data_IF_111483341716
#
_entry.id   IF_111483341716
#
_cell.length_a   1.000
_cell.length_b   1.000
_cell.length_c   1.000
_cell.angle_alpha   90.00
_cell.angle_beta   90.00
_cell.angle_gamma   90.00
#
_symmetry.space_group_name_H-M   'P 1'
#
loop_
_entity.id
_entity.type
_entity.pdbx_description
1 polymer ?
#
# COMPACT_ATOMS: atom_id res chain seq x y z
N UNK A 1 11.53 8.01 -3.06
CA UNK A 1 10.48 7.72 -4.07
C UNK A 1 9.63 7.04 -3.01
N UNK A 2 8.11 7.29 -3.50
CA UNK A 2 7.15 7.20 -2.56
C UNK A 2 5.67 6.21 -3.30
N UNK A 3 5.38 5.69 -2.52
CA UNK A 3 4.06 5.00 -3.12
C UNK A 3 3.23 5.31 -1.61
N UNK A 4 2.12 5.89 -2.63
CA UNK A 4 0.92 5.77 -1.73
C UNK A 4 -0.18 4.74 -2.35
N UNK A 5 -0.47 4.33 -1.38
CA UNK A 5 -1.64 3.07 -1.46
C UNK A 5 -2.91 2.92 -1.08
N UNK A 6 -4.19 3.14 -1.33
CA UNK A 6 -4.98 2.94 -0.90
C UNK A 6 -6.30 1.91 -1.56
N UNK A 7 -6.75 0.93 -0.60
CA UNK A 7 -6.90 -0.19 -1.07
C UNK A 7 -7.95 -1.14 -0.38
N UNK A 8 -9.02 -1.39 -0.41
CA UNK A 8 -9.91 -2.32 0.58
C UNK A 8 -9.58 -3.74 1.15
N UNK A 9 -8.70 -4.61 0.39
CA UNK A 9 -8.36 -5.75 0.52
C UNK A 9 -6.29 -5.82 0.40
N UNK A 10 -5.91 -6.15 1.13
CA UNK A 10 -4.40 -6.01 0.86
C UNK A 10 -3.54 -7.43 1.70
N UNK A 11 -2.70 -8.09 0.83
CA UNK A 11 -1.88 -8.95 1.30
C UNK A 11 -0.78 -8.83 1.07
N UNK A 12 0.38 -8.99 2.03
CA UNK A 12 1.99 -8.89 1.33
C UNK A 12 2.62 -10.23 0.56
N UNK A 13 1.24 -10.53 -0.25
CA UNK A 13 1.93 -11.34 -1.35
C UNK A 13 2.14 -10.61 -2.64
N UNK A 14 1.50 -9.13 -2.92
CA UNK A 14 1.27 -8.31 -3.88
C UNK A 14 2.95 -7.55 -3.78
N UNK A 15 3.53 -7.89 -2.48
CA UNK A 15 5.44 -7.32 -2.57
C UNK A 15 5.47 -8.81 -3.25
N UNK A 16 5.22 -9.66 -3.13
CA UNK A 16 6.31 -11.42 -3.70
C UNK A 16 5.62 -11.41 -5.41
N UNK A 17 4.36 -10.86 -5.49
CA UNK A 17 4.40 -10.39 -7.06
C UNK A 17 5.22 -9.72 -7.54
N UNK A 18 5.00 -8.36 -7.09
CA UNK A 18 6.14 -7.38 -7.96
C UNK A 18 7.57 -7.48 -7.85
N UNK A 19 7.84 -8.44 -6.98
CA UNK A 19 9.32 -8.80 -6.60
C UNK A 19 10.55 -8.40 -6.52
N UNK A 20 10.56 -7.42 -7.89
CA UNK A 20 11.52 -7.00 -8.70
C UNK A 20 11.56 -5.36 -8.48
N UNK A 21 10.23 -4.78 -8.88
CA UNK A 21 9.64 -3.65 -8.61
C UNK A 21 9.96 -3.30 -7.33
N UNK A 22 9.73 -4.05 -6.41
CA UNK A 22 9.93 -3.93 -4.69
C UNK A 22 11.04 -3.90 -4.35
N UNK A 23 12.16 -4.89 -4.58
CA UNK A 23 13.61 -4.76 -4.26
C UNK A 23 14.12 -3.19 -5.30
N UNK A 24 13.68 -2.89 -6.36
CA UNK A 24 14.20 -1.77 -7.03
C UNK A 24 13.67 -0.63 -6.47
N UNK A 25 12.68 -0.71 -5.96
CA UNK A 25 11.60 0.46 -4.76
C UNK A 25 12.33 0.62 -3.65
N UNK A 26 12.96 -0.32 -3.01
CA UNK A 26 13.47 -0.50 -1.78
C UNK A 26 15.04 -0.25 -1.50
N UNK A 27 15.89 -0.61 -2.63
CA UNK A 27 17.17 -0.07 -3.03
C UNK A 27 17.56 1.80 -3.26
N UNK A 28 15.99 1.75 -3.78
CA UNK A 28 16.22 3.45 -3.92
C UNK A 28 15.69 4.25 -2.89
N UNK A 29 15.38 3.74 -1.37
CA UNK A 29 15.24 4.43 -0.16
C UNK A 29 13.30 4.57 -0.39
N UNK A 30 12.75 3.78 -1.25
CA UNK A 30 11.19 3.93 -1.33
C UNK A 30 10.59 3.99 0.47
N UNK A 31 9.50 4.99 0.42
CA UNK A 31 9.03 4.73 1.49
C UNK A 31 7.27 4.87 0.91
N UNK A 32 6.29 4.35 1.58
CA UNK A 32 5.34 3.25 1.23
C UNK A 32 4.02 3.76 2.21
N UNK A 33 2.89 4.00 1.87
CA UNK A 33 1.97 4.63 2.86
C UNK A 33 1.07 4.03 2.35
N UNK A 34 0.54 2.63 3.06
CA UNK A 34 -0.51 2.49 2.97
C UNK A 34 -2.03 1.93 3.71
N UNK A 35 -3.20 2.82 2.70
CA UNK A 35 -4.52 2.59 3.70
C UNK A 35 -5.24 1.74 3.49
N UNK A 36 -5.62 0.45 4.02
CA UNK A 36 -6.29 -1.06 4.01
C UNK A 36 -7.61 -0.57 4.78
N UNK A 37 -8.76 -1.14 4.20
CA UNK A 37 -10.04 -1.73 5.03
C UNK A 37 -9.76 -2.57 5.90
N UNK A 38 -10.48 -2.84 6.75
CA UNK A 38 -10.51 -3.76 8.13
C UNK A 38 -10.21 -4.96 7.64
N UNK A 39 -10.40 -5.66 6.40
CA UNK A 39 -10.03 -6.83 5.96
C UNK A 39 -8.56 -6.95 5.35
N UNK A 40 -7.97 -7.76 6.76
CA UNK A 40 -6.27 -7.92 6.70
C UNK A 40 -6.15 -9.00 6.30
N UNK A 41 -4.87 -10.04 5.95
CA UNK A 41 -5.20 -11.46 6.10
C UNK A 41 -4.28 -11.30 7.24
N UNK A 42 -4.49 -12.74 8.26
CA UNK A 42 -4.04 -12.60 9.80
C UNK A 42 -2.53 -12.86 9.78
N UNK A 43 -2.08 -13.61 8.64
CA UNK A 43 -0.28 -13.68 8.57
C UNK A 43 0.49 -12.39 8.18
N UNK A 44 -0.84 -11.32 7.67
CA UNK A 44 0.31 -10.37 7.50
C UNK A 44 0.33 -8.84 8.61
N UNK A 45 -0.83 -9.71 9.29
CA UNK A 45 -1.23 -9.06 10.42
C UNK A 45 -0.05 -9.13 11.65
N UNK A 46 0.05 -10.67 11.41
CA UNK A 46 1.00 -11.60 12.44
C UNK A 46 2.21 -10.94 12.36
N UNK A 47 2.70 -10.84 10.95
CA UNK A 47 3.83 -10.19 10.10
C UNK A 47 4.52 -8.75 10.99
N UNK A 48 3.47 -7.94 11.11
CA UNK A 48 3.62 -6.62 11.27
C UNK A 48 3.77 -6.24 13.10
N UNK A 49 3.17 -7.21 13.35
CA UNK A 49 2.93 -7.21 14.65
C UNK A 49 4.06 -7.80 15.89
N UNK A 50 4.04 -9.03 15.38
CA UNK A 50 4.77 -10.26 16.05
C UNK A 50 5.95 -10.73 14.62
N UNK A 51 5.89 -10.20 13.63
CA UNK A 51 6.86 -11.07 12.87
C UNK A 51 8.54 -10.40 13.11
N UNK A 52 9.29 -11.17 12.71
CA UNK A 52 10.80 -11.20 12.61
C UNK A 52 11.38 -10.46 11.57
N UNK A 53 11.66 -9.22 11.73
CA UNK A 53 11.69 -8.25 10.52
C UNK A 53 13.26 -9.32 9.80
N UNK A 54 13.52 -8.58 8.80
CA UNK A 54 15.18 -9.32 7.67
C UNK A 54 16.35 -9.01 8.88
N UNK A 55 17.05 -10.33 8.62
CA UNK A 55 17.97 -9.69 9.62
C UNK A 55 18.85 -8.79 8.42
N UNK A 56 20.07 -7.98 9.29
CA UNK A 56 20.47 -6.64 8.93
C UNK A 56 22.00 -7.38 7.54
N UNK A 57 22.05 -8.03 7.73
CA UNK A 57 22.44 -8.96 6.44
C UNK A 57 22.00 -9.19 5.11
N UNK A 58 20.67 -9.66 5.09
CA UNK A 58 19.68 -10.16 4.51
C UNK A 58 19.06 -8.98 3.80
N UNK A 59 18.90 -7.61 4.35
CA UNK A 59 18.84 -6.32 3.71
C UNK A 59 19.36 -5.63 3.06
N UNK A 60 20.61 -6.12 3.60
CA UNK A 60 21.82 -5.29 2.96
C UNK A 60 22.28 -5.89 1.59
N UNK A 61 21.90 -6.97 1.44
CA UNK A 61 22.01 -7.91 0.08
C UNK A 61 20.57 -7.77 -0.77
N UNK A 62 19.75 -7.19 0.33
CA UNK A 62 18.26 -6.81 -0.47
C UNK A 62 18.62 -5.65 -1.81
N UNK A 63 19.42 -4.71 -0.81
CA UNK A 63 19.53 -3.50 -1.01
C UNK A 63 20.74 -2.89 -2.07
N UNK A 64 21.62 -4.02 -2.05
CA UNK A 64 22.82 -4.10 -3.02
C UNK A 64 22.86 -4.37 -3.87
N UNK A 65 21.91 -5.50 -4.65
CA UNK A 65 21.86 -6.00 -5.70
C UNK A 65 19.95 -6.26 -5.81
N UNK A 66 19.12 -5.50 -6.31
CA UNK A 66 17.78 -5.28 -6.24
C UNK A 66 17.19 -6.51 -7.49
N UNK A 67 17.99 -6.35 -8.97
CA UNK A 67 17.73 -7.20 -10.19
C UNK A 67 17.63 -8.40 -9.80
N UNK A 68 18.64 -9.45 -9.15
CA UNK A 68 18.59 -10.61 -8.87
C UNK A 68 18.45 -10.99 -7.13
N UNK A 69 19.50 -10.80 -6.50
CA UNK A 69 19.54 -11.34 -5.12
C UNK A 69 18.26 -10.56 -4.37
N UNK A 70 17.91 -9.03 -4.67
CA UNK A 70 16.52 -8.38 -4.24
C UNK A 70 15.30 -9.31 -4.54
N UNK A 71 15.18 -9.02 -5.70
CA UNK A 71 13.99 -9.67 -6.50
C UNK A 71 13.94 -11.22 -5.79
N UNK A 72 14.46 -11.95 -5.45
CA UNK A 72 14.62 -13.12 -5.10
C UNK A 72 14.04 -13.43 -3.32
N UNK A 73 14.96 -12.31 -2.34
CA UNK A 73 14.33 -12.07 -1.06
C UNK A 73 12.99 -11.64 -1.20
N UNK A 74 13.13 -10.51 -2.02
CA UNK A 74 11.29 -10.02 -1.65
C UNK A 74 10.56 -11.65 -1.94
N UNK A 75 10.85 -12.40 -2.94
CA UNK A 75 9.44 -13.47 -3.63
C UNK A 75 10.22 -14.60 -2.33
N UNK A 76 10.72 -14.81 -1.46
CA UNK A 76 10.51 -15.52 -0.92
C UNK A 76 10.48 -15.32 0.69
N UNK A 77 10.78 -14.34 0.97
CA UNK A 77 10.56 -13.81 2.48
C UNK A 77 9.56 -12.50 2.44
N UNK A 78 8.95 -12.27 1.90
CA UNK A 78 7.98 -11.25 2.22
C UNK A 78 7.40 -10.86 3.17
N UNK A 79 6.82 -11.49 3.63
CA UNK A 79 6.80 -11.05 5.19
C UNK A 79 7.44 -10.75 5.77
N UNK A 80 8.71 -11.67 5.98
CA UNK A 80 9.61 -10.71 6.86
C UNK A 80 10.67 -9.21 6.23
N UNK A 81 10.45 -9.03 4.44
CA UNK A 81 10.44 -7.83 4.14
C UNK A 81 9.24 -6.73 5.07
N UNK A 82 7.94 -7.92 4.99
CA UNK A 82 7.27 -6.77 5.28
C UNK A 82 7.69 -6.03 6.64
N UNK A 83 7.88 -6.93 7.49
CA UNK A 83 7.87 -6.44 9.13
C UNK A 83 9.33 -6.06 9.11
N UNK A 84 10.12 -5.93 8.46
CA UNK A 84 11.57 -4.93 8.01
C UNK A 84 10.95 -3.73 7.55
N UNK A 85 10.04 -3.17 6.61
CA UNK A 85 9.53 -2.08 6.12
C UNK A 85 8.85 -1.62 6.97
N UNK A 86 8.19 -2.02 7.61
CA UNK A 86 7.55 -1.06 8.97
C UNK A 86 8.85 -0.80 10.19
N UNK A 87 9.75 -1.95 10.61
CA UNK A 87 10.45 -1.79 11.56
C UNK A 87 11.77 -0.67 11.25
N UNK A 88 11.46 0.01 9.86
CA UNK A 88 12.95 0.73 9.14
C UNK A 88 11.95 1.74 8.57
N UNK A 89 10.65 2.84 8.81
CA UNK A 89 10.01 3.54 8.57
C UNK A 89 9.81 3.70 7.23
N UNK A 90 9.84 2.37 6.74
CA UNK A 90 9.75 2.98 5.13
C UNK A 90 8.13 2.13 4.43
N UNK A 91 7.64 1.87 5.76
CA UNK A 91 6.12 1.53 5.33
C UNK A 91 5.08 2.06 6.21
N UNK A 92 4.42 2.67 6.26
CA UNK A 92 3.14 3.30 7.32
C UNK A 92 1.80 2.23 6.61
N UNK A 93 1.12 1.76 7.60
CA UNK A 93 -0.25 1.16 7.60
C UNK A 93 -1.68 1.83 8.17
N UNK A 94 -2.31 2.67 7.49
CA UNK A 94 -3.37 2.99 8.59
C UNK A 94 -4.82 1.80 7.86
N UNK A 95 -5.89 1.77 9.15
CA UNK A 95 -6.65 1.34 8.41
C UNK A 95 -8.24 1.98 8.78
N UNK A 96 -8.95 1.70 7.20
CA UNK A 96 -10.16 2.60 7.27
C UNK A 96 -11.65 1.99 7.96
N UNK A 97 -11.89 2.40 8.64
CA UNK A 97 -12.73 2.21 9.48
C UNK A 97 -13.91 2.88 9.53
N UNK A 98 -15.32 2.34 9.16
CA UNK A 98 -16.57 3.04 9.09
C UNK A 98 -16.73 3.58 10.67
N UNK A 99 -17.26 5.00 10.15
CA UNK A 99 -17.85 5.94 11.44
C UNK A 99 -18.87 6.32 11.54
N UNK A 100 -19.89 5.78 12.77
CA UNK A 100 -21.12 6.59 12.80
C UNK A 100 -21.30 8.02 13.26
N UNK A 101 -22.72 8.00 13.15
CA UNK A 101 -23.09 9.85 13.20
C UNK A 101 -22.38 10.43 14.46
N UNK A 102 -22.35 9.57 15.32
CA UNK A 102 -21.75 9.99 17.06
C UNK A 102 -20.62 9.61 16.87
N UNK A 103 -19.83 9.60 16.01
CA UNK A 103 -18.44 9.45 15.72
C UNK A 103 -17.68 8.29 16.48
N UNK A 104 -18.91 6.89 16.76
CA UNK A 104 -18.09 5.99 16.90
C UNK A 104 -17.72 5.04 16.01
N UNK A 105 -16.62 4.26 16.32
CA UNK A 105 -16.06 3.62 15.34
C UNK A 105 -17.06 2.08 15.53
N UNK A 106 -17.46 1.49 13.61
CA UNK A 106 -18.17 0.09 13.19
C UNK A 106 -17.73 -0.50 13.04
N UNK A 107 -17.30 -1.76 13.54
CA UNK A 107 -16.91 -3.17 12.85
C UNK A 107 -18.37 -3.27 11.45
N UNK A 108 -17.35 -3.94 11.01
CA UNK A 108 -18.06 -4.71 9.68
C UNK A 108 -19.61 -5.24 9.68
N UNK A 109 -19.72 -5.85 10.82
CA UNK A 109 -21.52 -6.39 11.25
C UNK A 109 -22.42 -5.56 12.06
N UNK A 110 -21.76 -4.16 12.62
CA UNK A 110 -22.85 -3.19 12.61
C UNK A 110 -23.08 -2.05 11.25
N UNK A 111 -21.94 -1.61 10.76
CA UNK A 111 -22.10 -0.93 9.58
C UNK A 111 -22.47 -1.54 8.18
N UNK A 112 -22.79 -2.72 7.90
CA UNK A 112 -22.48 -3.67 6.28
C UNK A 112 -21.57 -2.27 5.42
N UNK A 113 -20.63 -1.63 5.82
CA UNK A 113 -20.03 -0.78 4.78
C UNK A 113 -18.31 -1.52 4.76
N UNK A 114 -17.46 -1.42 3.27
CA UNK A 114 -16.19 -1.79 3.35
C UNK A 114 -15.69 -0.23 2.87
N UNK A 115 -14.91 -0.55 3.24
CA UNK A 115 -13.30 1.02 2.43
C UNK A 115 -13.42 0.08 1.23
N UNK A 116 -13.93 0.60 -0.20
CA UNK A 116 -13.68 -0.08 -1.45
C UNK A 116 -13.31 0.70 -2.36
N UNK A 117 -12.13 1.38 -2.16
CA UNK A 117 -11.56 2.62 -2.92
C UNK A 117 -10.54 1.46 -3.57
N UNK A 118 -9.84 1.91 -4.33
CA UNK A 118 -8.20 1.28 -5.12
C UNK A 118 -7.59 2.11 -6.26
N UNK A 119 -7.05 2.89 -5.47
CA UNK A 119 -5.81 4.04 -6.32
C UNK A 119 -4.73 3.58 -5.61
N UNK A 120 -3.29 4.62 -6.43
CA UNK A 120 -2.44 4.71 -5.91
C UNK A 120 -1.86 5.77 -6.03
N UNK A 121 -0.24 5.97 -6.18
CA UNK A 121 0.50 7.09 -6.46
C UNK A 121 1.94 7.14 -5.92
N UNK A 122 2.62 6.64 -7.26
CA UNK A 122 4.07 6.41 -7.51
C UNK A 122 4.65 8.16 -7.16
N UNK A 123 5.30 8.37 -6.89
CA UNK A 123 6.66 9.52 -7.27
C UNK A 123 7.96 9.01 -7.19
N UNK A 124 8.58 9.66 -8.29
CA UNK A 124 9.90 9.77 -8.37
C UNK A 124 10.96 10.61 -7.49
N UNK A 125 12.11 10.32 -7.36
CA UNK A 125 12.85 11.80 -6.95
C UNK A 125 12.92 12.97 -7.88
N UNK A 126 12.69 12.39 -9.06
CA UNK A 126 12.56 14.31 -9.98
C UNK A 126 11.29 15.00 -9.57
N UNK A 127 9.82 14.43 -8.79
CA UNK A 127 9.07 15.13 -8.81
C UNK A 127 7.85 14.14 -10.07
N UNK A 128 7.79 13.63 -10.51
CA UNK A 128 7.34 12.50 -11.49
C UNK A 128 6.33 11.84 -10.68
N UNK A 129 5.30 12.25 -11.07
CA UNK A 129 4.48 11.03 -10.45
C UNK A 129 3.20 10.16 -11.40
N UNK A 130 3.13 9.00 -11.40
CA UNK A 130 1.81 8.13 -11.73
C UNK A 130 0.38 7.85 -10.57
N UNK A 131 -0.42 8.37 -10.97
CA UNK A 131 -1.44 8.05 -10.16
C UNK A 131 -2.38 6.67 -11.35
N UNK A 132 -3.49 6.03 -10.22
CA UNK A 132 -3.61 5.25 -11.14
C UNK A 132 -5.10 4.87 -10.35
N UNK A 133 -6.37 4.64 -10.63
CA UNK A 133 -7.37 4.12 -10.25
C UNK A 133 -7.94 2.74 -11.02
N UNK A 134 -8.61 1.54 -10.26
CA UNK A 134 -8.87 0.42 -10.89
C UNK A 134 -10.08 -0.42 -10.45
N UNK A 135 -9.97 -1.60 -10.59
CA UNK A 135 -10.67 -2.61 -10.10
C UNK A 135 -9.55 -3.79 -9.06
N UNK A 136 -8.43 -3.63 -9.23
CA UNK A 136 -7.52 -4.15 -8.69
C UNK A 136 -7.26 -4.18 -7.35
N UNK A 137 -7.70 -5.29 -6.77
CA UNK A 137 -6.99 -5.45 -5.57
C UNK A 137 -6.21 -6.10 -5.27
N UNK A 138 -5.38 -5.76 -3.79
CA UNK A 138 -4.00 -6.18 -3.80
C UNK A 138 -3.74 -7.62 -3.04
N UNK A 139 -4.19 -8.62 -4.12
CA UNK A 139 -4.21 -10.08 -4.13
C UNK A 139 -3.88 -11.08 -4.72
N UNK A 140 -3.49 -12.05 -4.69
CA UNK A 140 -2.73 -13.22 -5.39
C UNK A 140 -3.62 -13.61 -6.79
N UNK A 141 -4.75 -13.24 -6.33
CA UNK A 141 -5.97 -13.75 -7.61
C UNK A 141 -6.30 -12.55 -8.72
N UNK A 142 -6.07 -11.29 -7.81
CA UNK A 142 -6.11 -10.22 -8.78
C UNK A 142 -5.31 -10.03 -9.85
N UNK A 143 -4.07 -10.37 -9.40
CA UNK A 143 -2.86 -10.14 -10.42
C UNK A 143 -2.97 -11.68 -11.90
N UNK A 144 -3.05 -12.88 -10.81
CA UNK A 144 -2.82 -14.04 -11.52
C UNK A 144 -3.74 -14.28 -12.76
N UNK A 145 -5.25 -14.31 -12.17
CA UNK A 145 -6.56 -15.05 -12.28
C UNK A 145 -8.09 -13.95 -12.66
N UNK A 146 -7.70 -13.07 -12.24
CA UNK A 146 -8.97 -11.72 -12.72
C UNK A 146 -8.92 -11.15 -13.54
N UNK A 147 -10.18 -10.49 -14.45
CA UNK A 147 -9.84 -9.63 -15.47
C UNK A 147 -9.89 -8.39 -14.25
N UNK A 148 -8.90 -7.61 -14.52
CA UNK A 148 -8.51 -6.22 -13.73
C UNK A 148 -8.36 -4.97 -14.93
N UNK A 149 -9.14 -4.16 -14.61
CA UNK A 149 -8.71 -2.85 -15.18
C UNK A 149 -8.33 -1.86 -14.52
N UNK A 150 -7.38 -1.03 -15.16
CA UNK A 150 -6.90 0.24 -14.19
C UNK A 150 -6.77 0.96 -15.62
N UNK A 151 -6.98 2.56 -14.95
CA UNK A 151 -6.35 3.75 -15.83
C UNK A 151 -4.78 4.03 -14.96
N UNK A 152 -3.77 4.59 -15.61
CA UNK A 152 -3.05 5.30 -15.23
C UNK A 152 -2.95 6.45 -15.94
N UNK A 153 -2.36 7.65 -14.62
CA UNK A 153 -2.38 9.09 -15.02
C UNK A 153 -1.29 9.35 -14.96
N UNK A 154 -0.19 9.96 -15.65
CA UNK A 154 1.25 10.37 -15.50
C UNK A 154 1.23 11.86 -15.17
N UNK A 155 1.78 12.20 -14.65
CA UNK A 155 1.80 13.96 -14.64
C UNK A 155 2.53 14.61 -15.57
N UNK A 156 3.43 14.16 -16.40
CA UNK A 156 4.31 14.33 -17.56
C UNK A 156 3.12 14.84 -18.99
N UNK A 157 1.63 14.18 -18.60
CA UNK A 157 0.23 14.54 -19.60
C UNK A 157 -0.50 15.41 -18.61
N UNK A 158 -0.02 16.41 -18.88
CA UNK A 158 -0.93 17.64 -18.08
C UNK A 158 -2.18 17.38 -17.95
N UNK A 159 -2.61 17.76 -19.55
CA UNK A 159 -4.37 17.66 -19.46
C UNK A 159 -4.72 16.44 -18.87
N UNK A 160 -4.22 15.18 -19.13
CA UNK A 160 -5.12 14.08 -17.80
C UNK A 160 -4.55 14.14 -16.83
N UNK A 161 -3.21 14.65 -16.14
CA UNK A 161 -2.74 14.81 -14.53
C UNK A 161 -3.91 16.05 -13.94
N UNK A 162 -4.26 17.15 -14.73
CA UNK A 162 -4.61 17.99 -14.04
C UNK A 162 -6.80 17.58 -13.83
N UNK A 163 -6.58 16.83 -14.96
CA UNK A 163 -8.22 16.29 -14.83
C UNK A 163 -8.45 15.34 -13.51
N UNK A 164 -7.64 14.47 -13.49
CA UNK A 164 -7.62 12.82 -12.96
C UNK A 164 -6.51 13.00 -11.84
N UNK A 165 -5.63 12.83 -12.10
CA UNK A 165 -4.34 12.14 -11.64
C UNK A 165 -3.74 13.81 -10.45
N UNK A 166 -4.47 14.68 -10.44
CA UNK A 166 -4.34 15.32 -9.09
C UNK A 166 -5.10 15.03 -7.89
N UNK A 167 -6.14 14.79 -8.24
CA UNK A 167 -7.16 14.40 -7.73
C UNK A 167 -7.09 13.69 -6.51
N UNK A 168 -5.96 12.11 -7.17
CA UNK A 168 -6.13 10.78 -6.61
C UNK A 168 -5.06 11.67 -5.59
N UNK A 169 -4.07 12.28 -5.53
CA UNK A 169 -2.87 12.68 -4.50
C UNK A 169 -4.39 13.43 -3.58
N UNK A 170 -5.00 14.47 -3.63
CA UNK A 170 -5.71 14.99 -3.12
C UNK A 170 -6.48 14.39 -2.24
N UNK A 171 -7.13 13.29 -2.93
CA UNK A 171 -8.29 12.47 -2.28
C UNK A 171 -7.22 11.38 -0.80
N UNK A 172 -6.23 10.55 -1.13
CA UNK A 172 -5.05 10.30 -0.43
C UNK A 172 -4.95 11.41 1.09
N UNK A 173 -4.08 12.20 0.54
CA UNK A 173 -3.92 12.77 1.67
C UNK A 173 -5.10 13.19 2.62
N UNK A 174 -5.82 13.54 2.13
CA UNK A 174 -7.72 13.50 2.95
C UNK A 174 -7.88 12.49 3.22
N UNK A 175 -7.71 11.32 2.96
CA UNK A 175 -8.03 9.84 3.70
C UNK A 175 -6.72 9.83 4.70
N UNK A 176 -5.53 10.26 3.94
CA UNK A 176 -4.46 9.72 5.28
C UNK A 176 -4.65 10.52 6.65
N UNK A 177 -4.75 11.31 6.81
CA UNK A 177 -4.65 13.05 7.86
C UNK A 177 -6.14 13.11 8.81
N UNK A 178 -6.78 12.09 8.55
CA UNK A 178 -8.18 11.72 9.50
C UNK A 178 -9.19 12.38 9.04
N UNK A 179 -9.31 13.04 7.99
CA UNK A 179 -10.53 13.52 7.28
C UNK A 179 -10.69 12.86 6.00
N UNK A 180 -11.40 11.29 6.48
CA UNK A 180 -11.59 10.51 4.96
C UNK A 180 -12.83 10.67 5.02
N UNK A 181 -13.76 10.88 4.26
CA UNK A 181 -15.24 11.36 3.97
C UNK A 181 -16.06 11.36 5.44
N UNK A 182 -17.32 11.58 5.34
CA UNK A 182 -18.44 11.74 6.77
C UNK A 182 -18.41 10.33 6.75
N UNK A 183 -18.42 9.21 7.73
CA UNK A 183 -18.32 7.96 7.36
C UNK A 183 -17.27 7.25 7.58
N UNK A 184 -16.27 7.60 7.37
CA UNK A 184 -14.92 6.53 7.77
C UNK A 184 -14.13 7.40 8.18
N UNK A 185 -13.04 6.74 9.60
CA UNK A 185 -12.35 6.96 10.21
C UNK A 185 -10.51 6.36 9.73
N UNK A 186 -9.57 6.59 9.84
CA UNK A 186 -8.38 6.07 9.27
C UNK A 186 -7.35 5.99 10.40
N UNK A 187 -7.17 4.95 10.98
CA UNK A 187 -6.57 4.80 12.44
C UNK A 187 -4.96 4.08 12.19
N UNK A 188 -3.80 4.07 12.97
CA UNK A 188 -2.76 3.51 13.04
C UNK A 188 -2.88 2.48 13.31
N UNK A 189 -2.24 0.49 12.79
CA UNK A 189 -2.22 -0.21 13.10
C UNK A 189 -1.38 -0.06 15.01
N UNK A 190 -2.09 -0.63 15.34
CA UNK A 190 -1.67 -1.11 16.88
C UNK A 190 -0.44 -1.37 17.01
N UNK A 191 0.52 -0.88 17.90
CA UNK A 191 1.99 -0.77 17.87
C UNK A 191 2.27 -1.85 19.34
#
# INVERSE_FOLDING_TARGET
>A
MTYDRAVGYWSASELQYAAQGTAHFLANGGKMRLIVGAQLAQRDVDAVIEGKPLDDVVAARLLADPELAGARIVQSEHLSVLAWMVATDRLEIRVGIPRGEDGELLTHLQSGRYFHTKYGIFADRYGNRVAFNGSNNSSVTAWARNHETFDAYPSWNVPIWDYLGVHKVLDFEKHWTDNADAGWAVIDLPS
#
